data_IF_668210368788
#
_entry.id   IF_668210368788
#
_cell.length_a   1.000
_cell.length_b   1.000
_cell.length_c   1.000
_cell.angle_alpha   90.00
_cell.angle_beta   90.00
_cell.angle_gamma   90.00
#
_symmetry.space_group_name_H-M   'P 1'
#
loop_
_entity.id
_entity.type
_entity.pdbx_description
1 polymer ?
#
# COMPACT_ATOMS: atom_id res chain seq x y z
N UNK A 1 -23.89 -52.71 -9.23
CA UNK A 1 -22.94 -51.51 -8.50
C UNK A 1 -23.04 -50.80 -9.53
N UNK A 2 -23.45 -49.91 -10.00
CA UNK A 2 -23.27 -48.55 -10.83
C UNK A 2 -22.30 -47.39 -9.75
N UNK A 3 -21.52 -47.40 -10.53
CA UNK A 3 -20.61 -45.95 -10.20
C UNK A 3 -21.33 -44.80 -10.46
N UNK A 4 -21.57 -43.77 -9.20
CA UNK A 4 -21.34 -42.75 -9.61
C UNK A 4 -20.26 -41.91 -9.57
N UNK A 5 -19.98 -41.92 -11.60
CA UNK A 5 -18.74 -40.60 -11.69
C UNK A 5 -19.73 -39.22 -10.99
N UNK A 6 -19.47 -38.57 -10.33
CA UNK A 6 -19.94 -37.43 -9.44
C UNK A 6 -19.50 -36.13 -10.83
N UNK A 7 -19.75 -35.73 -11.56
CA UNK A 7 -19.63 -34.57 -12.69
C UNK A 7 -19.11 -33.76 -11.42
N UNK A 8 -17.68 -33.04 -11.63
CA UNK A 8 -16.89 -31.96 -11.02
C UNK A 8 -18.09 -31.04 -11.89
N UNK A 9 -18.84 -30.18 -11.06
CA UNK A 9 -19.11 -28.84 -11.81
C UNK A 9 -17.98 -28.22 -12.09
N UNK A 10 -17.21 -28.45 -13.38
CA UNK A 10 -16.87 -26.96 -14.07
C UNK A 10 -17.89 -25.63 -13.40
N UNK A 11 -17.78 -25.46 -11.68
CA UNK A 11 -18.13 -23.92 -11.63
C UNK A 11 -17.31 -23.24 -12.40
N UNK A 12 -17.87 -22.10 -13.69
CA UNK A 12 -17.12 -21.04 -14.30
C UNK A 12 -16.26 -20.14 -13.13
N UNK A 13 -14.50 -20.28 -12.82
CA UNK A 13 -13.73 -19.33 -12.52
C UNK A 13 -14.32 -18.43 -12.50
N UNK A 14 -14.80 -17.72 -11.57
CA UNK A 14 -15.06 -16.21 -11.55
C UNK A 14 -13.97 -15.25 -11.97
N UNK A 15 -14.78 -14.71 -13.02
CA UNK A 15 -14.01 -13.46 -13.44
C UNK A 15 -14.42 -12.12 -12.47
N UNK A 16 -12.46 -11.67 -11.97
CA UNK A 16 -12.49 -11.02 -10.80
C UNK A 16 -13.06 -9.67 -11.02
N UNK A 17 -14.31 -9.24 -10.43
CA UNK A 17 -15.19 -8.04 -10.37
C UNK A 17 -14.17 -6.83 -10.67
N UNK A 18 -14.45 -5.41 -10.62
CA UNK A 18 -14.10 -4.34 -11.32
C UNK A 18 -13.53 -3.33 -9.94
N UNK A 19 -14.42 -4.19 -9.18
CA UNK A 19 -14.00 -4.07 -7.32
C UNK A 19 -12.64 -4.43 -6.78
N UNK A 20 -12.80 -5.56 -6.89
CA UNK A 20 -11.55 -6.28 -6.62
C UNK A 20 -10.24 -6.22 -7.68
N UNK A 21 -10.67 -5.76 -8.93
CA UNK A 21 -9.00 -5.07 -9.83
C UNK A 21 -8.92 -4.16 -9.18
N UNK A 22 -9.85 -2.50 -8.32
CA UNK A 22 -8.97 -1.79 -8.19
C UNK A 22 -8.63 -2.29 -6.52
N UNK A 23 -9.07 -3.03 -6.15
CA UNK A 23 -8.34 -3.37 -4.69
C UNK A 23 -7.26 -3.62 -4.91
N UNK A 24 -7.09 -4.86 -5.93
CA UNK A 24 -5.56 -5.72 -6.04
C UNK A 24 -4.65 -4.16 -6.85
N UNK A 25 -4.83 -3.17 -7.72
CA UNK A 25 -4.03 -2.09 -8.51
C UNK A 25 -3.68 -1.55 -6.74
N UNK A 26 -4.37 -1.07 -5.47
CA UNK A 26 -4.32 -0.49 -4.59
C UNK A 26 -3.03 -1.11 -3.85
N UNK A 27 -3.07 -2.15 -3.79
CA UNK A 27 -2.19 -2.98 -3.07
C UNK A 27 -0.83 -3.38 -4.05
N UNK A 28 -0.80 -3.12 -5.16
CA UNK A 28 0.59 -2.99 -6.17
C UNK A 28 0.88 -2.08 -5.68
N UNK A 29 0.07 -0.58 -5.50
CA UNK A 29 0.52 0.61 -5.19
C UNK A 29 1.27 0.74 -3.59
N UNK A 30 0.97 -0.08 -2.70
CA UNK A 30 0.91 -0.67 -1.11
C UNK A 30 2.25 -0.97 -1.05
N UNK A 31 2.55 -1.95 -1.79
CA UNK A 31 3.45 -2.83 -1.73
C UNK A 31 4.90 -2.14 -2.60
N UNK A 32 4.68 -1.48 -3.15
CA UNK A 32 5.77 -0.55 -4.04
C UNK A 32 6.13 0.97 -2.82
N UNK A 33 5.05 0.95 -1.86
CA UNK A 33 5.84 1.88 -1.12
C UNK A 33 6.32 1.30 0.45
N UNK A 34 5.78 0.31 0.31
CA UNK A 34 6.20 -0.42 1.13
C UNK A 34 7.74 -0.87 1.32
N UNK A 35 8.09 -1.48 -0.08
CA UNK A 35 9.56 -2.07 -0.56
C UNK A 35 10.37 -0.42 -0.40
N UNK A 36 10.18 0.32 -0.37
CA UNK A 36 10.64 1.74 -0.73
C UNK A 36 11.08 2.17 0.89
N UNK A 37 10.43 2.36 1.58
CA UNK A 37 9.98 2.24 2.97
C UNK A 37 10.83 1.37 3.87
N UNK A 38 10.33 0.32 3.86
CA UNK A 38 10.51 -1.27 4.24
C UNK A 38 11.81 -2.07 4.09
N UNK A 39 12.32 -1.86 3.24
CA UNK A 39 13.59 -2.59 2.37
C UNK A 39 14.42 -1.85 2.81
N UNK A 40 15.13 -1.16 2.73
CA UNK A 40 16.41 0.08 3.85
C UNK A 40 16.34 -0.23 5.13
N UNK A 41 15.26 -0.89 5.69
CA UNK A 41 15.16 -1.04 7.12
C UNK A 41 15.82 -2.65 7.29
N UNK A 42 15.55 -3.25 5.92
CA UNK A 42 16.16 -4.74 6.12
C UNK A 42 14.76 -5.71 5.88
N UNK A 43 13.47 -5.31 6.18
CA UNK A 43 12.44 -6.28 5.57
C UNK A 43 12.59 -6.27 3.89
N UNK A 44 11.80 -7.20 3.50
CA UNK A 44 12.33 -8.17 2.27
C UNK A 44 10.88 -8.74 1.93
N UNK A 45 9.82 -8.41 2.98
CA UNK A 45 8.47 -8.71 2.14
C UNK A 45 7.26 -9.35 3.05
N UNK A 46 6.64 -9.83 2.82
CA UNK A 46 5.54 -10.04 3.68
C UNK A 46 5.44 -11.96 4.23
N UNK A 47 4.78 -12.44 5.34
CA UNK A 47 4.98 -13.85 5.30
C UNK A 47 2.91 -14.13 6.17
N UNK A 48 2.76 -15.25 5.29
CA UNK A 48 1.75 -14.99 5.46
C UNK A 48 1.18 -17.26 5.58
N UNK A 49 0.23 -17.00 6.55
CA UNK A 49 0.53 -18.86 6.80
C UNK A 49 -0.93 -19.27 5.57
N UNK A 50 -0.27 -20.22 5.08
CA UNK A 50 -1.28 -21.06 4.30
C UNK A 50 -1.80 -22.30 4.68
N UNK A 51 -3.26 -22.21 5.18
CA UNK A 51 -3.61 -23.46 5.34
C UNK A 51 -4.03 -24.95 4.36
N UNK A 52 -3.73 -24.75 3.14
CA UNK A 52 -3.58 -25.93 2.19
C UNK A 52 -2.27 -26.50 2.24
N UNK A 53 -1.36 -25.95 2.23
CA UNK A 53 0.18 -26.03 2.69
C UNK A 53 0.90 -26.48 3.69
N UNK A 54 -0.24 -25.94 4.64
CA UNK A 54 0.36 -26.14 6.22
C UNK A 54 1.53 -25.51 6.36
N UNK A 55 2.01 -24.29 5.86
CA UNK A 55 3.34 -23.85 6.16
C UNK A 55 3.17 -22.19 5.94
N UNK A 56 4.51 -21.52 6.51
CA UNK A 56 4.51 -20.04 5.76
C UNK A 56 4.68 -19.78 4.78
N UNK A 57 4.23 -19.10 3.89
CA UNK A 57 4.61 -18.22 2.96
C UNK A 57 5.40 -17.12 2.57
N UNK A 58 6.59 -16.47 2.19
CA UNK A 58 7.51 -15.59 2.54
C UNK A 58 7.74 -15.17 1.22
N UNK A 59 7.07 -13.91 0.61
CA UNK A 59 6.86 -13.16 -0.34
C UNK A 59 8.10 -12.10 0.06
N UNK A 60 8.79 -11.96 -0.98
CA UNK A 60 9.71 -10.68 -1.32
C UNK A 60 8.73 -9.76 -1.70
N UNK A 61 9.21 -8.59 -1.43
CA UNK A 61 8.35 -7.33 -2.48
C UNK A 61 7.93 -7.84 -3.95
N UNK A 62 9.10 -7.82 -4.35
CA UNK A 62 8.99 -8.43 -6.03
C UNK A 62 8.30 -9.27 -6.46
N UNK A 63 8.43 -10.50 -6.07
CA UNK A 63 7.47 -11.49 -6.21
C UNK A 63 6.06 -11.28 -5.52
N UNK A 64 5.87 -10.57 -4.37
CA UNK A 64 4.31 -10.36 -4.29
C UNK A 64 3.63 -9.17 -5.24
N UNK A 65 4.58 -8.40 -5.78
CA UNK A 65 4.33 -6.90 -6.78
C UNK A 65 4.06 -8.00 -7.98
N UNK A 66 4.18 -9.34 -8.52
CA UNK A 66 4.70 -9.94 -9.24
C UNK A 66 3.16 -10.92 -9.55
N UNK A 67 2.85 -10.90 -8.29
CA UNK A 67 1.65 -12.37 -8.01
C UNK A 67 0.45 -11.32 -8.26
N UNK A 68 0.47 -10.32 -7.51
CA UNK A 68 -0.51 -8.93 -7.68
C UNK A 68 -0.98 -8.64 -9.50
N UNK A 69 0.19 -8.71 -10.42
CA UNK A 69 -0.05 -8.26 -11.71
C UNK A 69 -0.32 -9.28 -12.28
N UNK A 70 -0.18 -10.71 -12.38
CA UNK A 70 -0.65 -11.86 -13.07
C UNK A 70 -1.87 -12.03 -12.74
N UNK A 71 -2.17 -11.90 -10.89
CA UNK A 71 -3.75 -11.69 -10.78
C UNK A 71 -4.44 -10.87 -11.51
N UNK A 72 -4.02 -9.45 -11.65
CA UNK A 72 -4.45 -8.66 -11.99
C UNK A 72 -5.17 -8.96 -13.79
N UNK A 73 -4.05 -9.44 -14.79
CA UNK A 73 -4.21 -9.87 -16.08
C UNK A 73 -4.74 -11.20 -15.96
N UNK A 74 -4.51 -12.03 -15.58
CA UNK A 74 -5.14 -13.54 -15.33
C UNK A 74 -6.08 -14.12 -14.55
N UNK A 75 -6.40 -13.37 -13.86
CA UNK A 75 -7.59 -13.64 -12.86
C UNK A 75 -7.09 -14.97 -12.03
N UNK A 76 -5.96 -15.31 -12.32
CA UNK A 76 -5.57 -16.81 -11.55
C UNK A 76 -4.31 -16.06 -10.10
N UNK A 77 -4.43 -16.88 -9.12
CA UNK A 77 -3.35 -16.79 -8.37
C UNK A 77 -2.23 -17.40 -8.53
N UNK A 78 -1.19 -17.00 -9.09
CA UNK A 78 0.46 -17.76 -9.26
C UNK A 78 0.35 -19.28 -8.75
N UNK A 79 0.64 -20.22 -9.05
CA UNK A 79 0.96 -21.39 -8.17
C UNK A 79 3.03 -20.82 -7.62
N UNK A 80 2.70 -20.71 -6.47
CA UNK A 80 4.00 -20.47 -5.85
C UNK A 80 4.92 -21.46 -5.35
N UNK A 81 6.25 -22.01 -6.02
CA UNK A 81 7.42 -22.25 -5.14
C UNK A 81 7.93 -21.30 -3.74
N UNK A 82 7.98 -22.52 -2.20
CA UNK A 82 8.34 -22.06 -1.39
C UNK A 82 9.85 -20.84 -1.48
N UNK A 83 10.42 -19.45 -1.31
CA UNK A 83 11.37 -19.16 -0.51
C UNK A 83 12.40 -20.41 -0.42
N UNK A 84 13.80 -20.85 -0.76
CA UNK A 84 14.78 -21.13 -0.38
C UNK A 84 15.07 -21.09 0.74
N UNK A 85 14.89 -21.23 1.88
CA UNK A 85 15.30 -21.04 3.75
C UNK A 85 15.19 -19.19 3.84
N UNK A 86 13.99 -19.02 3.81
CA UNK A 86 13.94 -17.77 4.35
C UNK A 86 14.22 -17.38 5.72
N UNK A 87 14.72 -16.03 6.24
CA UNK A 87 14.74 -15.58 7.84
C UNK A 87 13.52 -14.90 8.01
N UNK A 88 13.19 -15.50 8.85
CA UNK A 88 11.63 -14.92 9.05
C UNK A 88 11.87 -13.25 9.39
N UNK A 89 12.89 -13.63 10.45
CA UNK A 89 12.97 -11.83 11.11
C UNK A 89 13.10 -10.92 9.99
N UNK A 90 13.44 -10.76 8.47
CA UNK A 90 13.29 -10.65 7.16
C UNK A 90 12.05 -10.29 6.91
N UNK A 91 10.61 -10.17 7.85
CA UNK A 91 9.49 -10.58 6.86
C UNK A 91 8.74 -10.26 7.84
N UNK A 92 7.59 -9.04 7.32
CA UNK A 92 6.38 -9.07 8.35
C UNK A 92 4.96 -9.52 7.90
N UNK A 93 4.20 -9.50 8.93
CA UNK A 93 2.76 -10.25 8.36
C UNK A 93 1.83 -9.28 7.73
N UNK A 94 1.06 -9.16 6.62
CA UNK A 94 0.74 -7.91 5.71
C UNK A 94 0.01 -7.05 6.64
N UNK A 95 -0.71 -7.33 7.39
CA UNK A 95 -1.85 -6.88 8.35
C UNK A 95 -0.25 -5.66 9.24
N UNK A 96 0.56 -6.30 9.39
CA UNK A 96 1.51 -5.37 10.11
C UNK A 96 2.07 -4.23 9.15
N UNK A 97 2.46 -4.60 7.73
CA UNK A 97 3.14 -3.96 6.53
C UNK A 97 1.94 -2.49 6.25
N UNK A 98 0.67 -3.18 6.49
CA UNK A 98 -0.47 -1.81 6.09
C UNK A 98 -1.00 -1.36 7.14
N UNK A 99 -0.97 -1.90 8.21
CA UNK A 99 -0.57 -0.65 9.65
C UNK A 99 0.56 0.45 9.39
N UNK A 100 1.92 -0.11 9.57
CA UNK A 100 2.94 0.70 9.22
C UNK A 100 2.79 1.30 7.76
N UNK A 101 1.91 1.33 6.76
CA UNK A 101 1.64 2.07 5.44
C UNK A 101 0.75 3.29 6.57
N UNK A 102 -0.10 2.86 6.66
CA UNK A 102 -1.53 3.85 7.23
C UNK A 102 -0.53 5.25 7.90
N UNK A 103 -0.04 4.52 9.43
CA UNK A 103 0.77 5.42 10.25
C UNK A 103 1.98 6.22 9.11
N UNK A 104 2.63 5.70 8.41
CA UNK A 104 3.83 6.77 7.90
C UNK A 104 2.59 7.64 6.17
N UNK A 105 1.62 7.23 6.17
CA UNK A 105 1.29 8.32 4.98
C UNK A 105 0.81 9.20 6.25
N UNK A 106 0.28 8.97 7.08
CA UNK A 106 -0.74 10.09 8.07
C UNK A 106 0.63 10.88 8.45
N UNK A 107 1.98 10.41 8.96
CA UNK A 107 3.48 11.32 9.33
C UNK A 107 3.68 11.94 8.36
N UNK A 108 3.87 11.24 6.93
CA UNK A 108 4.17 12.24 6.23
C UNK A 108 3.17 13.65 5.25
N UNK A 109 1.83 13.16 5.86
CA UNK A 109 0.93 14.74 5.72
C UNK A 109 0.68 15.37 6.75
N UNK A 110 1.04 14.93 8.00
CA UNK A 110 1.18 15.60 8.96
C UNK A 110 2.64 16.67 8.98
N UNK A 111 4.02 16.06 8.57
CA UNK A 111 4.93 16.42 8.24
C UNK A 111 4.94 17.67 7.09
N UNK A 112 4.71 17.44 6.16
CA UNK A 112 4.13 18.15 5.02
C UNK A 112 3.63 19.47 5.53
N UNK A 113 2.60 19.27 6.44
CA UNK A 113 1.55 20.54 6.29
C UNK A 113 2.35 21.03 7.75
N UNK A 114 3.45 21.03 8.85
CA UNK A 114 3.51 21.43 9.42
C UNK A 114 4.63 22.58 8.70
N UNK A 115 5.56 21.88 7.41
CA UNK A 115 6.18 22.32 6.66
C UNK A 115 6.09 23.44 6.02
N UNK A 116 4.37 23.81 5.35
CA UNK A 116 3.68 24.20 4.72
C UNK A 116 3.66 25.36 5.65
N UNK A 117 3.03 25.44 7.25
CA UNK A 117 2.73 26.54 7.75
C UNK A 117 3.93 27.05 8.35
N UNK A 118 5.41 26.60 8.45
CA UNK A 118 5.94 27.25 8.57
C UNK A 118 6.84 27.92 7.23
N UNK A 119 6.66 27.62 5.86
CA UNK A 119 6.87 28.70 5.16
C UNK A 119 5.61 29.55 4.68
N UNK A 120 4.69 29.13 5.44
CA UNK A 120 3.23 30.29 5.21
C UNK A 120 4.01 31.35 6.08
N UNK A 121 4.21 31.16 7.66
CA UNK A 121 5.19 32.14 8.16
C UNK A 121 6.06 33.00 7.77
N UNK A 122 7.22 32.11 7.23
CA UNK A 122 8.27 32.48 6.69
C UNK A 122 8.16 33.78 5.82
N UNK A 123 7.18 33.62 4.69
CA UNK A 123 6.58 34.43 3.49
C UNK A 123 6.03 35.27 4.33
N UNK A 124 5.09 35.33 4.85
CA UNK A 124 4.58 36.66 5.73
C UNK A 124 5.22 37.68 6.20
N UNK A 125 6.22 36.72 7.04
CA UNK A 125 7.28 38.12 8.15
C UNK A 125 8.06 38.71 6.92
N UNK A 126 8.45 38.39 5.48
CA UNK A 126 8.99 39.07 4.59
C UNK A 126 8.05 40.08 3.68
N UNK A 127 6.63 40.12 4.32
CA UNK A 127 5.90 41.29 3.80
C UNK A 127 4.94 40.49 2.75
N UNK A 128 5.03 39.71 2.59
CA UNK A 128 4.15 38.62 1.41
C UNK A 128 2.81 39.02 1.70
N UNK A 129 1.96 39.56 0.60
CA UNK A 129 0.14 39.78 1.01
C UNK A 129 -0.31 38.04 1.36
N UNK A 130 -1.42 38.06 2.51
CA UNK A 130 -1.64 36.44 2.21
C UNK A 130 -2.36 35.72 1.05
N UNK A 131 -3.17 37.06 -0.05
CA UNK A 131 -3.43 36.45 -1.57
C UNK A 131 -2.45 35.99 -2.13
N UNK A 132 -1.29 36.36 -2.22
CA UNK A 132 -0.84 35.78 -3.00
C UNK A 132 0.48 34.37 -2.30
N UNK A 133 0.66 34.90 -0.98
CA UNK A 133 1.17 33.16 -0.62
C UNK A 133 -0.23 32.17 -0.58
N UNK A 134 -1.57 32.67 -0.36
CA UNK A 134 -2.56 31.16 -1.09
C UNK A 134 -2.30 31.24 -2.19
N UNK A 135 -2.43 31.79 -3.39
CA UNK A 135 -2.14 31.48 -4.36
C UNK A 135 -0.70 30.38 -4.78
N UNK A 136 -0.01 31.19 -4.44
CA UNK A 136 1.82 30.10 -4.58
C UNK A 136 1.11 28.37 -4.18
N UNK A 137 0.24 28.56 -2.59
CA UNK A 137 0.65 27.20 -2.49
C UNK A 137 -0.85 26.13 -3.24
N UNK A 138 -1.81 26.71 -3.81
CA UNK A 138 -2.59 26.31 -4.67
C UNK A 138 -1.75 26.12 -5.84
N UNK A 139 -1.12 26.63 -6.51
CA UNK A 139 0.13 26.34 -7.90
C UNK A 139 0.98 25.64 -7.24
N UNK A 140 1.35 25.15 -6.39
CA UNK A 140 1.91 24.01 -5.57
C UNK A 140 0.99 22.83 -5.23
N UNK A 141 0.07 22.60 -5.34
CA UNK A 141 -0.58 21.51 -4.87
C UNK A 141 -0.58 21.19 -3.04
N UNK A 142 -0.33 22.26 -2.51
CA UNK A 142 -0.24 21.94 -1.21
C UNK A 142 -1.40 22.48 -0.12
N UNK A 143 -1.96 21.81 -0.06
CA UNK A 143 -3.57 21.64 0.69
C UNK A 143 -2.83 22.33 2.36
N UNK A 144 -3.00 23.57 3.13
CA UNK A 144 -2.66 24.40 4.17
C UNK A 144 -4.18 24.12 5.02
N UNK A 145 -5.11 23.48 6.05
CA UNK A 145 -6.08 23.62 6.73
C UNK A 145 -5.21 24.24 7.75
N UNK A 146 -5.35 26.01 7.58
CA UNK A 146 -5.38 26.52 9.00
C UNK A 146 -6.55 26.72 9.73
N UNK A 147 -6.09 26.28 11.07
CA UNK A 147 -7.09 26.87 12.36
C UNK A 147 -7.39 27.85 11.66
N UNK A 148 -8.57 28.21 12.36
CA UNK A 148 -9.21 29.89 12.45
C UNK A 148 -8.32 30.92 13.23
N UNK A 149 -7.93 31.71 12.63
CA UNK A 149 -6.99 32.98 13.95
C UNK A 149 -8.14 32.82 14.97
N UNK A 150 -7.60 32.64 16.10
CA UNK A 150 -8.64 32.97 17.55
C UNK A 150 -8.76 34.61 17.32
N UNK A 151 -9.95 34.66 17.41
CA UNK A 151 -10.42 36.74 17.07
C UNK A 151 -10.19 37.13 18.64
N UNK A 152 -9.45 37.62 18.73
CA UNK A 152 -9.75 38.82 19.67
C UNK A 152 -10.35 40.24 19.35
#
# INVERSE_FOLDING_TARGET
MSDPTGSFDDEPEQEITEEEREGLRQDLVDVQVLKEVLGPKGLKGTVFYCPDCDEDHYLAWDLLAGNLKEMLEQGESPVHEPAFEPDPDEYVSWDYARGFLDGYESFEREDMSEAAAGLVLALRDRGWPPSEVKRLLVELGIDVNFPPADGH
#
